data_IF_815335906383
#
_entry.id   IF_815335906383
#
_cell.length_a   1.000
_cell.length_b   1.000
_cell.length_c   1.000
_cell.angle_alpha   90.00
_cell.angle_beta   90.00
_cell.angle_gamma   90.00
#
_symmetry.space_group_name_H-M   'P 1'
#
loop_
_entity.id
_entity.type
_entity.pdbx_description
1 polymer ?
#
# COMPACT_ATOMS: atom_id res chain seq x y z
N UNK A 1 45.42 19.04 8.10
CA UNK A 1 44.03 18.46 8.36
C UNK A 1 42.79 19.13 8.13
N UNK A 2 41.71 19.70 7.07
CA UNK A 2 40.88 20.54 7.28
C UNK A 2 39.81 19.48 8.04
N UNK A 3 39.59 20.50 8.98
CA UNK A 3 37.96 20.17 10.31
C UNK A 3 36.73 20.81 9.02
N UNK A 4 35.78 19.04 8.97
CA UNK A 4 34.63 19.65 8.72
C UNK A 4 34.03 20.52 9.79
N UNK A 5 33.00 21.05 9.28
CA UNK A 5 32.62 22.03 10.29
C UNK A 5 31.11 20.77 10.71
N UNK A 6 30.94 20.86 11.88
CA UNK A 6 29.27 19.73 12.06
C UNK A 6 28.83 20.64 12.41
N UNK A 7 28.13 20.77 11.14
CA UNK A 7 26.45 20.94 11.23
C UNK A 7 25.62 20.35 12.61
N UNK A 8 24.75 20.61 12.94
CA UNK A 8 23.82 20.49 13.89
C UNK A 8 22.65 20.05 13.70
N UNK A 9 22.56 18.64 13.60
CA UNK A 9 21.03 18.41 13.42
C UNK A 9 20.09 19.41 13.73
N UNK A 10 19.01 19.46 12.59
CA UNK A 10 17.67 20.52 13.24
C UNK A 10 16.96 19.78 14.19
N UNK A 11 16.57 20.82 15.24
CA UNK A 11 16.04 20.31 16.14
C UNK A 11 14.59 20.56 15.60
N UNK A 12 13.98 19.42 15.21
CA UNK A 12 12.58 19.08 15.21
C UNK A 12 11.83 19.60 15.97
N UNK A 13 11.01 20.67 16.39
CA UNK A 13 10.49 21.21 17.48
C UNK A 13 9.37 20.13 17.29
N UNK A 14 8.96 18.93 18.41
CA UNK A 14 7.67 18.27 18.48
C UNK A 14 6.55 19.42 18.71
N UNK A 15 6.03 19.84 17.60
CA UNK A 15 5.01 20.54 17.49
C UNK A 15 3.77 19.01 17.91
N UNK A 16 3.99 19.24 19.58
CA UNK A 16 2.45 18.71 20.16
C UNK A 16 1.39 19.39 19.27
N UNK A 17 0.46 18.87 18.58
CA UNK A 17 -0.83 18.94 18.15
C UNK A 17 -1.72 18.01 19.04
N UNK A 18 -2.21 18.99 20.04
CA UNK A 18 -3.31 18.47 20.67
C UNK A 18 -4.26 17.94 19.82
N UNK A 19 -4.31 16.83 20.39
CA UNK A 19 -5.37 16.08 20.23
C UNK A 19 -6.75 17.03 20.38
N UNK A 20 -8.10 17.13 19.51
CA UNK A 20 -8.88 18.15 20.04
C UNK A 20 -9.67 17.41 21.53
N UNK A 21 -9.12 16.08 22.43
CA UNK A 21 -9.66 15.89 23.01
C UNK A 21 -8.95 15.81 23.95
N UNK A 22 -9.41 16.36 25.07
CA UNK A 22 -9.11 16.75 26.81
C UNK A 22 -7.71 17.76 27.24
N UNK A 23 -8.21 19.06 27.06
CA UNK A 23 -7.80 19.58 28.20
C UNK A 23 -8.86 19.78 29.18
N UNK A 24 -8.90 18.54 29.93
CA UNK A 24 -9.79 18.31 31.45
C UNK A 24 -8.78 18.73 32.26
N UNK A 25 -9.10 20.00 32.76
CA UNK A 25 -8.38 20.27 34.17
C UNK A 25 -8.22 19.20 35.34
N UNK A 26 -7.80 18.74 35.69
CA UNK A 26 -7.61 17.73 36.74
C UNK A 26 -7.06 18.55 38.01
N UNK A 27 -8.05 19.08 38.08
CA UNK A 27 -7.92 19.76 39.59
C UNK A 27 -8.39 18.91 40.42
N UNK A 28 -8.00 19.01 41.62
CA UNK A 28 -9.04 17.92 42.77
C UNK A 28 -10.21 18.24 42.90
N UNK A 29 -11.13 19.78 43.04
CA UNK A 29 -12.21 19.69 42.67
C UNK A 29 -13.02 19.34 41.72
N UNK A 30 -12.42 18.56 40.15
CA UNK A 30 -13.09 17.96 39.69
C UNK A 30 -13.74 16.81 40.03
N UNK A 31 -12.54 16.13 41.48
CA UNK A 31 -13.13 14.73 42.17
C UNK A 31 -13.44 15.03 43.18
N UNK A 32 -14.76 15.81 43.10
CA UNK A 32 -15.56 16.07 44.33
C UNK A 32 -15.45 16.22 45.53
N UNK A 33 -14.40 16.22 45.99
CA UNK A 33 -13.41 16.97 47.31
C UNK A 33 -14.01 18.59 47.81
N UNK A 34 -15.43 18.38 47.97
CA UNK A 34 -15.48 19.68 48.87
C UNK A 34 -16.50 18.85 49.78
N UNK A 35 -16.37 17.87 50.78
CA UNK A 35 -17.29 17.88 51.94
C UNK A 35 -16.50 18.42 53.11
N UNK A 36 -17.17 19.57 52.81
CA UNK A 36 -17.27 20.53 54.34
C UNK A 36 -17.88 21.81 54.65
N UNK A 37 -19.10 21.65 53.36
CA UNK A 37 -19.84 22.55 54.37
C UNK A 37 -21.57 21.90 53.86
N UNK A 38 -21.66 21.65 54.57
CA UNK A 38 -23.18 20.91 55.28
C UNK A 38 -23.60 21.08 56.50
N UNK A 39 -24.28 22.56 56.69
CA UNK A 39 -25.12 22.39 57.72
C UNK A 39 -26.16 23.45 57.84
N UNK A 40 -26.91 23.69 56.51
CA UNK A 40 -28.19 24.49 56.18
C UNK A 40 -28.81 23.96 54.80
N UNK A 41 -29.74 23.12 54.78
CA UNK A 41 -30.68 22.43 53.96
C UNK A 41 -30.47 21.15 53.85
N UNK A 42 -30.53 20.21 54.47
CA UNK A 42 -30.32 19.07 53.89
C UNK A 42 -31.28 18.05 52.88
N UNK A 43 -32.28 18.84 52.59
CA UNK A 43 -32.76 18.71 51.74
C UNK A 43 -32.53 19.00 50.09
N UNK A 44 -31.92 20.16 50.09
CA UNK A 44 -31.16 20.95 48.86
C UNK A 44 -30.02 20.30 48.49
N UNK A 45 -29.23 19.92 49.88
CA UNK A 45 -28.01 19.00 49.81
C UNK A 45 -28.06 17.87 49.09
N UNK A 46 -28.96 16.78 49.47
CA UNK A 46 -29.08 15.89 48.91
C UNK A 46 -29.44 15.66 47.23
N UNK A 47 -30.54 16.90 47.05
CA UNK A 47 -31.04 16.81 45.60
C UNK A 47 -29.81 17.03 44.43
N UNK A 48 -28.85 18.35 45.33
CA UNK A 48 -27.43 18.68 44.45
C UNK A 48 -26.65 17.59 44.41
N UNK A 49 -26.28 16.53 45.69
CA UNK A 49 -25.31 15.73 45.12
C UNK A 49 -25.96 14.79 44.62
N UNK A 50 -27.22 14.58 44.51
CA UNK A 50 -27.88 13.29 43.32
C UNK A 50 -27.31 13.94 41.91
N UNK A 51 -27.51 15.21 41.83
CA UNK A 51 -27.42 15.33 40.32
C UNK A 51 -25.85 15.86 40.35
N UNK A 52 -25.11 16.15 41.47
CA UNK A 52 -23.56 16.27 40.53
C UNK A 52 -23.09 14.35 40.48
N UNK A 53 -23.55 13.58 41.36
CA UNK A 53 -23.23 12.08 40.99
C UNK A 53 -23.86 11.80 39.72
N UNK A 54 -24.41 12.17 39.13
CA UNK A 54 -25.47 11.82 38.06
C UNK A 54 -24.46 12.17 37.07
N UNK A 55 -24.16 13.93 36.97
CA UNK A 55 -23.55 14.18 36.49
C UNK A 55 -21.65 13.66 36.00
N UNK A 56 -21.03 13.30 37.32
CA UNK A 56 -19.90 12.81 37.40
C UNK A 56 -20.18 10.98 36.96
N UNK A 57 -21.10 10.00 37.20
CA UNK A 57 -21.33 9.16 36.48
C UNK A 57 -21.68 9.29 35.06
N UNK A 58 -22.12 9.85 34.42
CA UNK A 58 -22.05 10.71 32.98
C UNK A 58 -20.39 10.55 32.54
N UNK A 59 -20.19 11.43 33.31
CA UNK A 59 -18.54 11.96 33.07
C UNK A 59 -17.67 10.86 33.08
N UNK A 60 -17.50 10.15 34.09
CA UNK A 60 -16.91 8.63 34.06
C UNK A 60 -17.04 7.90 33.39
N UNK A 61 -18.47 7.45 32.31
CA UNK A 61 -18.62 6.82 31.35
C UNK A 61 -18.43 7.07 30.27
N UNK A 62 -18.32 8.49 29.83
CA UNK A 62 -17.83 9.33 28.83
C UNK A 62 -16.41 8.79 28.53
N UNK A 63 -15.88 8.90 29.76
CA UNK A 63 -14.13 8.61 29.75
C UNK A 63 -13.88 7.46 29.66
N UNK A 64 -14.37 6.34 30.49
CA UNK A 64 -14.30 5.15 30.06
C UNK A 64 -14.62 4.73 28.29
N UNK A 65 -15.68 5.37 27.54
CA UNK A 65 -16.10 4.95 26.05
C UNK A 65 -14.96 5.24 25.70
N UNK A 66 -14.49 6.56 26.01
CA UNK A 66 -13.08 6.95 25.10
C UNK A 66 -12.17 6.01 25.20
N UNK A 67 -11.79 5.96 26.18
CA UNK A 67 -10.73 5.27 26.43
C UNK A 67 -10.58 3.19 26.03
N UNK A 68 -12.13 2.99 26.01
CA UNK A 68 -11.94 1.85 25.35
C UNK A 68 -12.55 1.90 23.85
N UNK A 69 -12.54 3.13 23.02
CA UNK A 69 -12.22 3.17 21.96
C UNK A 69 -11.07 3.31 21.35
N UNK A 70 -10.37 4.05 22.32
CA UNK A 70 -9.02 4.43 21.93
C UNK A 70 -7.72 2.80 22.02
N UNK A 71 -8.50 2.04 22.90
CA UNK A 71 -7.78 0.64 22.49
C UNK A 71 -8.02 -0.27 21.78
N UNK A 72 -9.37 -0.20 21.46
CA UNK A 72 -10.05 -0.84 20.67
C UNK A 72 -9.24 -0.81 18.81
N UNK A 73 -8.96 0.88 19.26
CA UNK A 73 -8.50 1.41 17.65
C UNK A 73 -6.95 1.03 17.78
N UNK A 74 -6.35 1.27 19.14
CA UNK A 74 -5.08 0.99 18.90
C UNK A 74 -4.67 -0.50 18.26
N UNK A 75 -5.56 -1.37 18.96
CA UNK A 75 -5.63 -2.65 18.99
C UNK A 75 -5.44 -3.24 17.18
N UNK A 76 -6.82 -2.76 16.53
CA UNK A 76 -6.97 -2.73 15.45
C UNK A 76 -6.20 -2.07 14.31
N UNK A 77 -5.62 -1.26 14.98
CA UNK A 77 -4.27 -1.01 14.33
C UNK A 77 -3.19 -1.53 13.45
N UNK A 78 -2.56 -2.39 14.87
CA UNK A 78 -1.44 -3.05 15.17
C UNK A 78 -2.19 -4.39 14.44
N UNK A 79 -3.12 -4.88 14.45
CA UNK A 79 -3.53 -5.98 13.60
C UNK A 79 -3.68 -5.65 12.37
N UNK A 80 -3.91 -4.34 11.54
CA UNK A 80 -4.49 -4.10 9.98
C UNK A 80 -2.68 -4.03 9.69
N UNK A 81 -1.72 -3.13 10.31
CA UNK A 81 -0.23 -3.07 9.77
C UNK A 81 0.48 -4.60 10.01
N UNK A 82 0.16 -5.15 11.14
CA UNK A 82 0.71 -6.69 10.40
C UNK A 82 -0.10 -7.45 9.10
N UNK A 83 -1.14 -7.23 9.21
CA UNK A 83 -2.04 -7.63 7.83
C UNK A 83 -1.66 -7.33 6.58
N UNK A 84 -0.75 -6.08 6.55
CA UNK A 84 -1.03 -5.15 4.93
C UNK A 84 0.60 -4.91 5.31
N UNK A 85 1.78 -5.80 6.35
CA UNK A 85 2.84 -6.13 6.12
C UNK A 85 2.93 -7.25 5.03
N UNK A 86 2.03 -8.09 5.90
CA UNK A 86 2.49 -9.53 5.23
C UNK A 86 1.77 -9.76 3.67
N UNK A 87 0.69 -8.55 3.31
CA UNK A 87 0.24 -8.61 2.05
C UNK A 87 1.31 -7.79 1.06
N UNK A 88 2.25 -6.96 1.50
CA UNK A 88 2.66 -6.20 0.75
C UNK A 88 4.41 -6.78 0.48
N UNK A 89 4.69 -8.04 1.28
CA UNK A 89 5.62 -9.04 1.20
C UNK A 89 4.91 -9.72 -0.20
N UNK A 90 3.77 -9.65 -0.89
CA UNK A 90 3.32 -10.64 -1.80
C UNK A 90 3.89 -10.10 -3.24
N UNK A 91 4.11 -10.99 -4.22
CA UNK A 91 4.82 -10.33 -5.93
C UNK A 91 4.29 -10.97 -6.60
N UNK A 92 4.27 -10.70 -8.39
CA UNK A 92 3.94 -11.36 -9.09
C UNK A 92 2.08 -11.18 -8.89
N UNK A 93 2.18 -12.10 -9.38
CA UNK A 93 0.38 -12.42 -9.43
C UNK A 93 -0.27 -13.02 -8.21
N UNK A 94 0.23 -13.16 -7.41
CA UNK A 94 -0.05 -13.78 -5.88
C UNK A 94 -0.71 -12.47 -4.85
N UNK A 95 -0.47 -10.99 -5.19
CA UNK A 95 -1.21 -10.02 -4.45
C UNK A 95 -2.88 -9.98 -5.33
N UNK A 96 -3.13 -9.96 -6.60
CA UNK A 96 -4.39 -9.91 -7.42
C UNK A 96 -4.83 -11.37 -7.09
N UNK A 97 -4.33 -12.60 -6.62
CA UNK A 97 -5.18 -13.71 -6.09
C UNK A 97 -5.41 -13.44 -4.69
N UNK A 98 -4.94 -12.80 -3.88
CA UNK A 98 -5.12 -12.62 -2.08
C UNK A 98 -5.52 -11.75 -2.00
N UNK A 99 -6.16 -10.55 -3.05
CA UNK A 99 -6.72 -9.02 -2.56
C UNK A 99 -7.97 -9.59 -1.78
N UNK A 100 -9.04 -9.76 -2.49
CA UNK A 100 -10.30 -10.06 -1.75
C UNK A 100 -9.95 -10.60 -0.18
N UNK A 101 -9.16 -11.97 0.18
CA UNK A 101 -9.07 -12.14 1.00
C UNK A 101 -8.39 -11.42 2.01
N UNK A 102 -7.77 -10.38 1.56
CA UNK A 102 -6.75 -9.76 2.74
C UNK A 102 -8.00 -8.21 2.68
N UNK A 103 -8.77 -7.77 2.03
CA UNK A 103 -9.46 -6.70 2.42
C UNK A 103 -10.39 -7.12 3.31
N UNK A 104 -10.69 -9.00 3.06
CA UNK A 104 -11.70 -9.43 4.44
C UNK A 104 -11.21 -9.71 5.33
N UNK A 105 -9.94 -9.65 5.79
CA UNK A 105 -8.99 -10.31 7.34
C UNK A 105 -9.68 -8.68 7.42
N UNK A 106 -9.00 -7.22 7.16
CA UNK A 106 -8.79 -6.34 7.13
C UNK A 106 -9.90 -5.46 8.09
N UNK A 107 -11.33 -6.13 7.16
CA UNK A 107 -13.19 -5.79 7.63
C UNK A 107 -13.05 -6.37 8.50
N UNK A 108 -12.57 -7.90 9.10
CA UNK A 108 -12.42 -8.95 10.11
C UNK A 108 -12.41 -8.16 11.44
N UNK A 109 -10.48 -7.79 11.21
CA UNK A 109 -9.93 -6.92 12.14
C UNK A 109 -10.37 -5.90 12.72
N UNK A 110 -11.04 -5.07 11.86
CA UNK A 110 -12.13 -4.18 12.38
C UNK A 110 -13.32 -4.49 12.84
N UNK A 111 -14.05 -5.61 12.21
CA UNK A 111 -15.14 -5.70 13.13
C UNK A 111 -15.06 -6.61 14.76
N UNK A 112 -13.95 -7.26 14.83
CA UNK A 112 -13.38 -7.30 16.28
C UNK A 112 -12.96 -6.44 16.76
N UNK A 113 -12.30 -5.39 16.74
CA UNK A 113 -12.47 -4.32 17.20
C UNK A 113 -13.33 -3.59 17.79
N UNK A 114 -14.77 -3.49 17.25
CA UNK A 114 -16.10 -2.65 17.45
C UNK A 114 -16.82 -3.94 18.15
N UNK A 115 -16.70 -5.09 18.17
CA UNK A 115 -17.50 -6.56 19.15
C UNK A 115 -16.94 -6.37 20.37
N UNK A 116 -15.46 -6.30 20.61
CA UNK A 116 -15.00 -5.67 21.97
C UNK A 116 -15.71 -4.32 22.68
N UNK A 117 -16.54 -3.43 22.09
CA UNK A 117 -17.18 -2.35 22.28
C UNK A 117 -18.54 -2.73 23.35
N UNK A 118 -19.06 -2.84 24.58
CA UNK A 118 -20.08 -2.96 24.88
C UNK A 118 -21.02 -1.68 25.01
N UNK A 119 -20.60 -0.66 24.60
CA UNK A 119 -21.34 0.89 24.52
C UNK A 119 -21.56 0.87 23.22
N UNK A 120 -22.93 1.55 22.71
CA UNK A 120 -23.55 1.63 20.82
C UNK A 120 -22.96 2.71 21.47
N UNK A 121 -22.68 3.25 21.69
CA UNK A 121 -22.29 5.13 21.55
C UNK A 121 -20.64 5.04 21.53
N UNK A 122 -19.72 3.83 22.16
CA UNK A 122 -18.65 3.64 21.90
C UNK A 122 -18.20 3.17 20.27
N UNK A 123 -19.02 1.76 19.97
CA UNK A 123 -18.92 1.65 18.89
C UNK A 123 -18.93 2.73 17.43
N UNK A 124 -20.56 3.58 17.82
CA UNK A 124 -20.43 3.88 16.38
C UNK A 124 -19.14 5.21 16.56
N UNK A 125 -18.32 5.51 17.86
CA UNK A 125 -17.45 6.48 17.73
C UNK A 125 -16.29 5.69 17.45
N UNK A 126 -15.78 4.63 17.14
CA UNK A 126 -14.75 3.32 16.51
C UNK A 126 -15.02 3.53 14.96
N UNK A 127 -16.89 3.59 14.60
CA UNK A 127 -16.53 3.39 13.17
C UNK A 127 -16.05 4.50 12.66
N UNK A 128 -16.76 5.52 13.11
CA UNK A 128 -16.44 6.55 12.45
C UNK A 128 -15.03 7.04 12.52
N UNK A 129 -14.00 6.39 13.44
CA UNK A 129 -12.78 6.61 13.10
C UNK A 129 -12.30 5.85 12.17
N UNK A 130 -12.39 4.61 12.12
CA UNK A 130 -12.26 3.24 11.70
C UNK A 130 -12.22 3.40 9.94
N UNK A 131 -13.83 3.30 9.48
CA UNK A 131 -14.08 3.53 8.50
C UNK A 131 -13.02 3.79 7.34
N UNK A 132 -13.11 5.13 7.63
CA UNK A 132 -11.96 5.87 6.62
C UNK A 132 -10.64 5.38 6.23
N UNK A 133 -9.79 4.42 7.45
CA UNK A 133 -8.54 3.65 7.45
C UNK A 133 -8.89 2.79 6.76
N UNK A 134 -9.94 1.71 7.19
CA UNK A 134 -10.06 0.82 5.98
C UNK A 134 -10.26 0.92 4.54
N UNK A 135 -11.27 2.05 4.78
CA UNK A 135 -11.04 2.44 2.72
C UNK A 135 -9.52 2.73 1.73
N UNK A 136 -8.86 3.45 2.88
CA UNK A 136 -7.81 3.70 2.61
C UNK A 136 -6.70 2.76 2.61
N UNK A 137 -6.34 1.42 3.40
CA UNK A 137 -5.91 0.04 3.27
C UNK A 137 -6.67 -0.58 2.15
N UNK A 138 -7.48 -0.62 2.04
CA UNK A 138 -8.16 -1.76 0.28
C UNK A 138 -7.79 -0.66 -0.81
N UNK A 139 -7.70 0.59 -0.66
CA UNK A 139 -7.34 1.18 -2.03
C UNK A 139 -5.53 0.92 -2.12
N UNK A 140 -4.68 1.10 -1.11
CA UNK A 140 -3.40 0.65 -1.07
C UNK A 140 -3.22 -0.82 -1.56
N UNK A 141 -4.22 -1.55 -0.61
CA UNK A 141 -4.12 -3.21 -1.07
C UNK A 141 -4.43 -3.50 -2.92
N UNK A 142 -5.18 -2.85 -3.03
CA UNK A 142 -5.51 -2.47 -4.86
C UNK A 142 -4.22 -1.58 -5.53
N UNK A 143 -4.13 -0.94 -5.14
CA UNK A 143 -2.83 -0.42 -6.36
C UNK A 143 -1.95 -1.49 -5.86
N UNK A 144 -1.34 -1.72 -4.93
CA UNK A 144 0.14 -2.78 -4.88
C UNK A 144 0.03 -4.12 -5.72
N UNK A 145 -1.28 -4.63 -5.80
CA UNK A 145 -1.82 -5.76 -6.68
C UNK A 145 -1.95 -5.50 -8.03
N UNK A 146 -2.48 -4.36 -8.54
CA UNK A 146 -2.36 -3.64 -9.86
C UNK A 146 -0.77 -3.39 -10.31
N UNK A 147 0.04 -3.06 -9.21
CA UNK A 147 1.41 -2.67 -9.75
C UNK A 147 2.21 -3.82 -10.06
N UNK A 148 2.16 -4.76 -8.70
CA UNK A 148 2.75 -5.91 -9.06
C UNK A 148 2.55 -7.01 -10.23
N UNK A 149 0.74 -7.25 -10.53
CA UNK A 149 0.43 -8.06 -12.14
C UNK A 149 0.93 -6.92 -13.02
N UNK A 150 0.85 -5.84 -13.34
CA UNK A 150 1.48 -5.00 -14.26
C UNK A 150 3.03 -5.57 -14.48
N UNK A 151 4.21 -5.62 -13.37
CA UNK A 151 4.98 -6.28 -13.31
C UNK A 151 5.42 -7.44 -13.75
N UNK A 152 4.34 -8.22 -13.52
CA UNK A 152 4.51 -9.73 -13.54
C UNK A 152 4.47 -10.00 -15.09
N UNK A 153 3.39 -9.10 -15.59
CA UNK A 153 3.26 -9.45 -17.05
C UNK A 153 4.24 -9.18 -17.96
N UNK A 154 4.87 -7.46 -17.65
CA UNK A 154 6.26 -7.70 -18.38
C UNK A 154 7.04 -8.83 -18.10
N UNK A 155 7.49 -9.00 -16.95
CA UNK A 155 8.45 -9.95 -16.93
C UNK A 155 8.10 -11.19 -17.57
N UNK A 156 6.90 -11.80 -17.76
CA UNK A 156 6.14 -12.88 -18.43
C UNK A 156 6.67 -12.90 -19.87
N UNK A 157 6.17 -11.49 -20.28
CA UNK A 157 6.21 -10.86 -21.67
C UNK A 157 7.89 -11.26 -22.33
N UNK A 158 8.24 -10.72 -21.34
CA UNK A 158 9.87 -10.61 -21.74
C UNK A 158 10.36 -11.77 -21.33
N UNK A 159 10.03 -12.61 -20.51
CA UNK A 159 10.72 -14.10 -21.06
C UNK A 159 10.34 -15.05 -21.75
N UNK A 160 9.38 -14.83 -22.25
CA UNK A 160 8.70 -15.53 -23.94
C UNK A 160 9.35 -14.64 -24.67
N UNK A 161 9.74 -13.58 -24.79
CA UNK A 161 10.20 -13.21 -26.04
C UNK A 161 11.80 -13.51 -25.76
N UNK A 162 12.56 -14.04 -25.08
CA UNK A 162 13.99 -13.99 -24.81
C UNK A 162 13.97 -15.58 -25.42
N UNK A 163 12.65 -16.55 -24.80
CA UNK A 163 12.77 -18.04 -25.72
C UNK A 163 12.60 -17.87 -26.88
N UNK A 164 11.30 -17.04 -27.75
CA UNK A 164 11.76 -17.09 -28.97
C UNK A 164 12.73 -16.53 -29.50
N UNK A 165 13.62 -15.82 -28.77
CA UNK A 165 14.66 -15.39 -29.66
C UNK A 165 16.00 -16.45 -29.33
N UNK A 166 15.74 -16.97 -28.39
CA UNK A 166 16.40 -18.53 -28.31
C UNK A 166 16.23 -19.60 -29.42
N UNK A 167 15.35 -19.58 -29.51
CA UNK A 167 14.97 -20.41 -30.67
C UNK A 167 14.97 -20.18 -31.45
N UNK A 168 15.07 -19.40 -32.19
CA UNK A 168 16.01 -18.14 -33.21
C UNK A 168 17.43 -18.54 -33.47
N UNK A 169 18.12 -18.50 -32.71
CA UNK A 169 19.61 -18.72 -32.12
C UNK A 169 20.34 -20.26 -32.17
N UNK A 170 18.63 -20.95 -32.15
CA UNK A 170 18.73 -22.46 -32.03
C UNK A 170 18.57 -23.34 -33.63
N UNK A 171 17.67 -22.11 -34.22
CA UNK A 171 17.20 -22.85 -35.57
C UNK A 171 17.51 -21.67 -36.73
N UNK A 172 18.78 -20.79 -36.83
CA UNK A 172 18.72 -19.47 -37.72
C UNK A 172 18.43 -19.16 -39.09
N UNK A 173 18.42 -20.75 -39.34
CA UNK A 173 17.86 -20.91 -40.99
C UNK A 173 16.55 -21.17 -41.22
N UNK A 174 15.73 -20.95 -40.17
CA UNK A 174 14.49 -21.08 -40.10
C UNK A 174 13.47 -20.09 -40.02
N UNK A 175 13.47 -19.65 -41.37
CA UNK A 175 12.76 -17.91 -42.04
C UNK A 175 11.40 -17.85 -41.16
N UNK A 176 10.26 -18.69 -41.36
CA UNK A 176 9.82 -18.98 -40.74
C UNK A 176 9.13 -18.58 -39.16
N UNK A 177 10.10 -19.36 -38.50
CA UNK A 177 9.82 -19.07 -36.74
C UNK A 177 10.65 -17.82 -36.76
N UNK A 178 11.76 -16.62 -37.34
CA UNK A 178 11.76 -16.11 -38.20
C UNK A 178 11.20 -14.97 -37.84
N UNK A 179 10.25 -14.70 -38.77
CA UNK A 179 9.14 -13.64 -38.98
C UNK A 179 8.11 -13.80 -38.16
N UNK A 180 7.94 -14.76 -37.80
CA UNK A 180 6.55 -15.34 -36.68
C UNK A 180 7.36 -14.34 -35.28
N UNK A 181 8.66 -14.34 -35.38
CA UNK A 181 9.07 -13.40 -33.56
C UNK A 181 9.24 -12.45 -33.94
N UNK A 182 9.87 -12.08 -34.74
CA UNK A 182 10.05 -10.59 -34.96
C UNK A 182 8.20 -9.58 -35.31
N UNK A 183 7.31 -10.46 -35.71
CA UNK A 183 6.43 -10.07 -35.90
C UNK A 183 5.87 -9.81 -34.45
N UNK A 184 5.77 -11.06 -33.57
CA UNK A 184 5.89 -11.00 -32.01
C UNK A 184 5.81 -9.99 -31.17
N UNK A 185 7.39 -9.71 -31.71
CA UNK A 185 7.97 -8.83 -31.05
C UNK A 185 7.40 -7.15 -31.20
N UNK A 186 7.21 -7.04 -32.58
CA UNK A 186 6.10 -5.56 -32.88
C UNK A 186 5.35 -5.44 -32.38
N UNK A 187 4.16 -6.49 -32.39
CA UNK A 187 3.12 -6.21 -31.32
C UNK A 187 3.39 -6.22 -30.16
N UNK A 188 4.58 -6.83 -29.36
CA UNK A 188 4.19 -7.11 -27.76
C UNK A 188 5.01 -6.02 -27.36
N UNK A 189 6.10 -5.42 -28.22
CA UNK A 189 7.10 -3.90 -27.34
C UNK A 189 6.86 -2.75 -28.03
N UNK A 190 6.05 -2.43 -28.78
CA UNK A 190 5.09 -1.26 -29.01
C UNK A 190 3.60 -1.08 -28.14
N UNK A 191 3.10 -2.29 -27.82
CA UNK A 191 2.14 -2.43 -26.74
C UNK A 191 2.33 -2.08 -25.62
N UNK A 192 3.26 -2.75 -25.27
CA UNK A 192 3.95 -2.31 -23.71
C UNK A 192 4.54 -0.79 -24.00
N UNK A 193 5.24 -0.42 -24.85
CA UNK A 193 5.96 0.81 -24.55
C UNK A 193 4.62 1.82 -24.54
N UNK A 194 3.55 1.52 -25.29
CA UNK A 194 2.31 2.30 -24.73
C UNK A 194 1.69 2.50 -23.50
N UNK A 195 1.84 1.40 -23.12
CA UNK A 195 1.08 0.61 -21.49
C UNK A 195 2.22 1.47 -20.45
N UNK A 196 2.93 1.89 -21.23
CA UNK A 196 4.89 2.75 -20.00
C UNK A 196 4.17 3.78 -20.29
N UNK A 197 3.91 4.51 -20.88
CA UNK A 197 3.39 6.07 -20.85
C UNK A 197 4.63 6.44 -22.01
N UNK A 198 4.92 5.83 -22.61
CA UNK A 198 5.76 6.45 -23.42
C UNK A 198 4.64 7.09 -24.95
N UNK A 199 5.80 7.92 -25.59
CA UNK A 199 4.98 8.50 -26.84
C UNK A 199 5.26 7.63 -28.14
N UNK A 200 4.24 7.64 -28.92
CA UNK A 200 4.27 6.69 -29.99
C UNK A 200 5.52 6.88 -31.01
N UNK A 201 6.48 7.86 -30.97
CA UNK A 201 7.54 7.41 -31.60
C UNK A 201 8.58 6.88 -30.65
N UNK A 202 9.01 7.05 -29.57
CA UNK A 202 9.74 6.04 -28.07
C UNK A 202 9.00 4.93 -28.58
N UNK A 203 7.98 4.97 -28.26
CA UNK A 203 7.61 3.21 -27.97
C UNK A 203 7.79 2.40 -29.55
N UNK A 204 8.11 2.93 -30.63
CA UNK A 204 8.86 2.36 -32.17
C UNK A 204 10.05 2.50 -32.01
N UNK A 205 10.20 3.52 -31.56
CA UNK A 205 11.63 3.44 -30.97
C UNK A 205 12.83 2.48 -30.10
N UNK A 206 11.87 1.90 -28.98
CA UNK A 206 11.86 0.91 -28.76
C UNK A 206 11.74 -0.54 -28.95
N UNK A 207 10.65 -0.55 -29.55
CA UNK A 207 10.30 -1.80 -30.48
C UNK A 207 11.43 -2.28 -31.56
N UNK A 208 12.18 -1.15 -32.08
CA UNK A 208 13.19 -1.05 -33.15
C UNK A 208 14.80 -1.36 -32.23
N UNK A 209 15.05 -1.57 -31.45
CA UNK A 209 16.32 -1.12 -30.63
C UNK A 209 15.80 -2.72 -30.32
N UNK A 210 15.37 -3.56 -29.68
CA UNK A 210 14.76 -4.82 -29.43
C UNK A 210 15.11 -5.76 -30.54
N UNK A 211 14.20 -5.23 -31.68
CA UNK A 211 14.34 -6.08 -33.14
C UNK A 211 15.80 -6.19 -33.14
N UNK A 212 16.65 -5.15 -33.28
CA UNK A 212 17.88 -4.81 -33.59
C UNK A 212 18.87 -6.08 -33.07
N UNK A 213 18.35 -5.72 -31.64
CA UNK A 213 19.15 -6.65 -30.55
C UNK A 213 18.91 -8.07 -31.00
N UNK A 214 17.89 -8.77 -31.18
CA UNK A 214 17.17 -9.93 -31.06
C UNK A 214 17.70 -10.15 -32.91
N UNK A 215 17.97 -9.73 -33.74
CA UNK A 215 18.69 -9.53 -35.17
C UNK A 215 20.31 -9.69 -35.07
N UNK A 216 20.63 -9.25 -34.21
CA UNK A 216 22.46 -9.10 -34.20
C UNK A 216 22.67 -10.35 -33.10
N UNK A 217 21.65 -10.95 -32.29
CA UNK A 217 22.41 -12.39 -32.31
C UNK A 217 22.14 -13.30 -32.55
N UNK A 218 20.94 -13.17 -33.69
CA UNK A 218 21.08 -14.22 -34.63
C UNK A 218 22.26 -14.75 -35.77
N UNK A 219 22.33 -13.28 -36.38
CA UNK A 219 23.45 -13.05 -36.56
C UNK A 219 24.75 -13.11 -36.50
N UNK A 220 25.14 -12.87 -35.42
CA UNK A 220 26.26 -13.72 -34.10
C UNK A 220 26.32 -15.17 -34.54
N UNK A 221 25.14 -15.98 -34.36
CA UNK A 221 25.32 -17.35 -33.76
C UNK A 221 25.63 -18.12 -35.75
N UNK A 222 25.13 -17.42 -37.07
CA UNK A 222 25.56 -17.25 -38.18
C UNK A 222 26.86 -17.00 -38.48
N UNK A 223 27.46 -16.41 -38.02
CA UNK A 223 28.61 -15.82 -38.71
C UNK A 223 29.31 -16.81 -38.02
N UNK A 224 29.33 -17.69 -37.58
CA UNK A 224 30.22 -18.76 -36.77
C UNK A 224 30.13 -19.74 -38.10
N UNK A 225 29.09 -19.91 -38.80
CA UNK A 225 28.87 -21.59 -39.89
C UNK A 225 28.91 -20.78 -41.18
N UNK A 226 28.05 -19.39 -41.14
CA UNK A 226 27.49 -19.14 -42.42
C UNK A 226 27.84 -17.43 -42.66
N UNK A 227 29.19 -17.11 -43.15
CA UNK A 227 28.95 -15.42 -43.18
C UNK A 227 28.17 -14.54 -43.80
N UNK A 228 27.94 -15.22 -45.11
CA UNK A 228 26.92 -14.63 -46.18
C UNK A 228 26.11 -14.82 -45.64
N UNK A 229 25.40 -15.81 -44.83
CA UNK A 229 24.11 -15.20 -44.30
C UNK A 229 23.74 -14.29 -42.90
N UNK A 230 24.31 -14.60 -42.42
CA UNK A 230 24.77 -13.29 -41.70
C UNK A 230 24.72 -12.02 -42.01
N UNK A 231 25.85 -11.50 -43.12
CA UNK A 231 25.34 -10.62 -43.88
C UNK A 231 24.03 -10.41 -44.59
N UNK A 232 23.42 -11.16 -45.22
CA UNK A 232 22.57 -11.11 -45.83
C UNK A 232 20.84 -10.57 -44.78
N UNK A 233 21.15 -11.23 -43.59
CA UNK A 233 20.20 -11.47 -42.27
C UNK A 233 20.16 -9.37 -41.83
N UNK A 234 21.59 -9.23 -41.89
CA UNK A 234 21.25 -7.79 -40.50
C UNK A 234 20.78 -6.79 -42.37
N UNK A 235 21.05 -7.07 -43.83
CA UNK A 235 21.16 -6.41 -44.42
C UNK A 235 19.23 -6.00 -44.68
N UNK A 236 18.79 -7.41 -44.46
CA UNK A 236 17.23 -7.80 -44.59
C UNK A 236 16.54 -6.72 -43.26
N UNK A 237 16.84 -6.49 -42.29
CA UNK A 237 16.54 -5.68 -41.46
C UNK A 237 17.23 -4.12 -40.60
N UNK A 238 17.82 -3.76 -42.22
CA UNK A 238 18.07 -2.45 -41.96
C UNK A 238 17.53 -1.51 -42.44
#
# INVERSE_FOLDING_TARGET
MPQVPYEAAPKVGVSQQGTPYMNVPTTPAAFGVTVGQAEAGFGDAIEKAGETLATDRIYIQQFKNSANVDNAAAANFKARGDLDNQFRLLSGDQPQAKLNDHIAALEKARQAGEDSLTSPVAKEAYRKETIRQFAYDAVNAGNHAATEMKKFKRESAIALENEKIDAMIADPYNVQLREDTVKSLIETQHAQGLEDGLSQPAATDRMNKRIGAAISKVSAALANTDPDAAEDLVKAYK
#
